data_IF_441701024022
#
_entry.id   IF_441701024022
#
_cell.length_a   1.000
_cell.length_b   1.000
_cell.length_c   1.000
_cell.angle_alpha   90.00
_cell.angle_beta   90.00
_cell.angle_gamma   90.00
#
_symmetry.space_group_name_H-M   'P 1'
#
loop_
_entity.id
_entity.type
_entity.pdbx_description
1 polymer ?
#
# COMPACT_ATOMS: atom_id res chain seq x y z
N UNK A 1 18.99 17.50 -8.28
CA UNK A 1 19.33 17.85 -6.86
C UNK A 1 19.29 16.47 -6.34
N UNK A 2 19.99 16.24 -5.32
CA UNK A 2 20.32 15.14 -4.64
C UNK A 2 19.69 15.75 -3.00
N UNK A 3 18.68 14.55 -2.42
CA UNK A 3 18.41 14.97 -1.10
C UNK A 3 18.79 13.66 -0.74
N UNK A 4 19.60 13.84 0.70
CA UNK A 4 19.93 13.08 1.63
C UNK A 4 19.04 12.50 2.85
N UNK A 5 18.36 11.79 2.76
CA UNK A 5 16.97 11.14 3.63
C UNK A 5 18.26 11.09 4.88
N UNK A 6 17.93 11.55 6.33
CA UNK A 6 18.90 11.19 7.53
C UNK A 6 18.04 10.47 8.34
N UNK A 7 18.59 9.10 9.35
CA UNK A 7 18.15 8.53 9.98
C UNK A 7 18.25 9.17 11.80
N UNK A 8 16.91 9.38 11.84
CA UNK A 8 16.96 9.79 13.19
C UNK A 8 16.67 8.57 14.22
N UNK A 9 17.04 8.49 15.17
CA UNK A 9 17.05 7.43 16.31
C UNK A 9 15.76 7.05 16.81
N UNK A 10 15.03 8.65 17.39
CA UNK A 10 14.02 9.22 17.82
C UNK A 10 12.51 8.30 16.70
N UNK A 11 12.77 8.54 15.59
CA UNK A 11 12.13 8.19 14.29
C UNK A 11 11.89 7.18 14.18
N UNK A 12 12.91 6.04 14.30
CA UNK A 12 13.21 4.83 14.24
C UNK A 12 12.22 3.90 15.42
N UNK A 13 12.42 4.18 16.64
CA UNK A 13 11.87 4.11 18.25
C UNK A 13 10.13 3.86 18.18
N UNK A 14 9.83 5.40 17.41
CA UNK A 14 8.48 5.87 17.12
C UNK A 14 7.83 4.68 15.56
N UNK A 15 8.53 3.99 15.14
CA UNK A 15 7.88 3.34 13.83
C UNK A 15 8.00 2.25 14.64
N UNK A 16 9.01 1.61 15.14
CA UNK A 16 8.55 0.41 15.90
C UNK A 16 7.72 0.31 16.50
N UNK A 17 7.37 1.41 17.74
CA UNK A 17 5.83 1.40 18.55
C UNK A 17 4.71 1.51 18.06
N UNK A 18 4.72 1.88 16.67
CA UNK A 18 3.37 2.27 15.74
C UNK A 18 3.43 0.59 15.13
N UNK A 19 4.45 -0.06 14.99
CA UNK A 19 3.95 -1.64 14.29
C UNK A 19 3.34 -1.97 15.65
N UNK A 20 3.68 -2.21 16.73
CA UNK A 20 3.04 -3.27 17.53
C UNK A 20 1.92 -2.39 18.12
N UNK A 21 1.46 -1.35 17.81
CA UNK A 21 0.38 -0.36 18.83
C UNK A 21 -1.29 -0.68 17.70
N UNK A 22 -2.19 -0.89 18.10
CA UNK A 22 -3.22 -1.55 17.45
C UNK A 22 -4.24 -0.55 16.50
N UNK A 23 -4.19 -1.25 15.67
CA UNK A 23 -4.11 -0.32 14.14
C UNK A 23 -5.32 0.36 14.63
N UNK A 24 -5.62 1.80 14.33
CA UNK A 24 -6.59 2.45 14.06
C UNK A 24 -6.54 3.73 13.21
N UNK A 25 -7.65 4.53 13.50
CA UNK A 25 -7.51 5.78 13.11
C UNK A 25 -6.66 6.97 13.19
N UNK A 26 -6.37 6.77 14.76
CA UNK A 26 -5.17 7.56 14.82
C UNK A 26 -3.56 7.28 15.06
N UNK A 27 -3.40 5.62 15.02
CA UNK A 27 -2.15 5.43 14.23
C UNK A 27 -1.82 6.07 12.96
N UNK A 28 -2.99 5.84 12.01
CA UNK A 28 -2.89 6.28 10.46
C UNK A 28 -2.31 7.74 11.31
N UNK A 29 -2.63 8.53 11.70
CA UNK A 29 -2.52 9.61 11.78
C UNK A 29 -1.16 10.02 11.92
N UNK A 30 -0.67 9.21 13.35
CA UNK A 30 0.43 9.34 13.90
C UNK A 30 1.70 8.82 13.25
N UNK A 31 1.29 7.70 11.93
CA UNK A 31 2.27 7.18 10.84
C UNK A 31 2.03 8.44 9.82
N UNK A 32 1.03 9.07 9.68
CA UNK A 32 1.39 10.18 8.92
C UNK A 32 2.26 11.13 9.36
N UNK A 33 2.78 11.42 10.50
CA UNK A 33 2.98 12.90 11.56
C UNK A 33 4.68 12.10 11.20
N UNK A 34 5.05 11.05 11.46
CA UNK A 34 6.05 9.82 11.54
C UNK A 34 6.93 10.44 9.72
N UNK A 35 5.85 10.28 8.63
CA UNK A 35 6.53 10.46 7.62
C UNK A 35 6.83 11.96 7.07
N UNK A 36 5.93 12.62 7.71
CA UNK A 36 6.05 14.04 7.50
C UNK A 36 7.65 14.65 8.35
N UNK A 37 7.35 14.04 9.93
CA UNK A 37 8.64 14.44 10.71
C UNK A 37 10.07 14.01 10.26
N UNK A 38 10.03 13.01 9.27
CA UNK A 38 11.10 12.22 8.67
C UNK A 38 11.79 13.30 7.59
N UNK A 39 10.41 13.29 6.64
CA UNK A 39 10.69 13.96 5.54
C UNK A 39 10.96 15.33 6.01
N UNK A 40 10.53 16.50 7.08
CA UNK A 40 11.38 17.66 7.31
C UNK A 40 12.73 17.44 8.13
N UNK A 41 12.75 16.37 8.60
CA UNK A 41 14.48 16.10 9.14
C UNK A 41 15.08 16.48 8.46
N UNK A 42 15.04 16.51 7.06
CA UNK A 42 16.23 16.47 5.95
C UNK A 42 16.49 18.28 5.49
N UNK A 43 17.64 18.42 4.86
CA UNK A 43 17.80 19.42 5.10
C UNK A 43 17.04 20.72 4.59
N UNK A 44 15.84 20.25 3.73
CA UNK A 44 14.83 20.98 2.72
C UNK A 44 13.64 20.23 3.30
N UNK A 45 12.93 20.99 4.14
CA UNK A 45 11.56 20.14 4.54
C UNK A 45 10.90 19.77 3.38
N UNK A 46 10.19 18.63 3.17
CA UNK A 46 9.18 17.85 2.07
C UNK A 46 8.20 17.37 2.14
N UNK A 47 8.13 17.19 4.15
CA UNK A 47 6.54 16.74 4.51
C UNK A 47 5.35 17.49 3.70
N UNK A 48 4.65 16.65 3.98
CA UNK A 48 2.63 17.50 3.83
C UNK A 48 2.51 18.72 4.60
N UNK A 49 3.32 18.78 5.48
CA UNK A 49 2.33 20.17 5.98
C UNK A 49 3.27 21.41 5.21
N UNK A 50 4.39 21.75 5.17
CA UNK A 50 4.66 22.47 4.19
C UNK A 50 3.99 22.37 2.88
N UNK A 51 3.70 21.55 2.38
CA UNK A 51 2.52 21.91 1.56
C UNK A 51 1.04 22.88 2.13
N UNK A 52 0.41 22.35 3.23
CA UNK A 52 -0.26 23.13 4.40
C UNK A 52 -0.38 24.68 4.27
N UNK A 53 1.37 25.29 4.18
CA UNK A 53 1.22 26.53 4.34
C UNK A 53 1.64 27.11 2.96
N UNK A 54 1.58 26.36 1.87
CA UNK A 54 1.78 27.53 0.66
C UNK A 54 0.06 27.44 -0.35
N UNK A 55 -0.54 26.52 0.11
CA UNK A 55 -1.87 26.06 0.21
C UNK A 55 -3.29 26.10 0.98
N UNK A 56 -4.35 26.74 0.58
CA UNK A 56 -5.23 26.81 1.21
C UNK A 56 -6.45 25.62 0.91
N UNK A 57 -6.91 25.06 2.45
CA UNK A 57 -7.56 23.94 2.08
C UNK A 57 -8.48 23.74 0.64
N UNK A 58 -8.56 24.66 0.82
CA UNK A 58 -9.67 24.33 -1.15
C UNK A 58 -8.75 24.49 -2.70
N UNK A 59 -7.44 24.66 -2.12
CA UNK A 59 -6.09 24.47 -3.46
C UNK A 59 -6.05 23.07 -3.37
N UNK A 60 -5.03 22.79 -2.14
CA UNK A 60 -4.97 21.21 -1.92
C UNK A 60 -5.44 20.23 -3.47
N UNK A 61 -6.75 20.38 -3.43
CA UNK A 61 -7.89 19.35 -3.84
C UNK A 61 -7.45 19.63 -5.43
N UNK A 62 -6.63 21.21 -5.81
CA UNK A 62 -6.83 21.32 -7.31
C UNK A 62 -4.57 20.69 -7.49
N UNK A 63 -4.13 20.65 -6.40
CA UNK A 63 -2.57 20.00 -6.44
C UNK A 63 -2.88 18.03 -7.32
N UNK A 64 -4.23 17.56 -7.19
CA UNK A 64 -4.45 16.19 -7.45
C UNK A 64 -5.04 16.21 -8.67
N UNK A 65 -5.23 17.48 -9.55
CA UNK A 65 -5.55 17.50 -10.78
C UNK A 65 -4.74 18.75 -11.40
N UNK A 66 -3.89 18.92 -11.20
CA UNK A 66 -2.40 19.52 -11.79
C UNK A 66 -2.43 17.96 -13.20
N UNK A 67 -1.80 18.99 -14.18
CA UNK A 67 -1.75 18.15 -15.26
C UNK A 67 -0.66 17.00 -15.08
N UNK A 68 0.22 17.29 -14.69
CA UNK A 68 1.51 16.76 -14.39
C UNK A 68 1.12 15.12 -13.85
N UNK A 69 0.66 15.56 -12.77
CA UNK A 69 0.37 14.40 -11.93
C UNK A 69 -0.47 13.32 -12.33
N UNK A 70 -1.72 13.50 -13.45
CA UNK A 70 -2.91 13.30 -13.69
C UNK A 70 -2.27 12.30 -15.00
N UNK A 71 -1.55 12.49 -15.95
CA UNK A 71 -1.27 12.25 -16.48
C UNK A 71 0.54 11.33 -16.29
N UNK A 72 1.21 11.42 -15.07
CA UNK A 72 1.86 10.51 -15.06
C UNK A 72 0.55 8.99 -13.96
N UNK A 73 -0.21 9.52 -13.31
CA UNK A 73 -1.48 8.51 -13.35
C UNK A 73 -1.65 7.59 -14.48
N UNK A 74 -2.33 8.33 -15.59
CA UNK A 74 -3.00 7.99 -16.93
C UNK A 74 -1.46 7.06 -17.70
N UNK A 75 -0.18 7.38 -17.33
CA UNK A 75 0.58 6.46 -17.91
C UNK A 75 0.79 5.15 -17.12
N UNK A 76 0.31 5.28 -15.83
CA UNK A 76 0.78 4.59 -15.56
C UNK A 76 -0.22 2.85 -15.30
N UNK A 77 -1.71 3.60 -15.73
CA UNK A 77 -3.06 3.21 -15.83
C UNK A 77 -3.17 2.55 -17.20
N UNK A 78 -2.69 3.15 -18.17
CA UNK A 78 -2.06 2.51 -19.62
C UNK A 78 -2.07 0.78 -19.31
N UNK A 79 -1.43 0.42 -18.52
CA UNK A 79 -0.57 -0.54 -18.54
C UNK A 79 -1.88 -1.97 -17.80
N UNK A 80 -2.81 -1.42 -17.26
CA UNK A 80 -3.61 -2.12 -17.04
C UNK A 80 -4.79 -2.83 -17.78
N UNK A 81 -4.94 -1.88 -19.27
CA UNK A 81 -5.99 -2.25 -19.70
C UNK A 81 -7.47 -2.65 -19.38
N UNK A 82 -7.90 -2.59 -18.35
CA UNK A 82 -8.84 -3.34 -17.41
C UNK A 82 -10.02 -2.22 -17.59
N UNK A 83 -11.09 -2.36 -18.61
CA UNK A 83 -12.26 -1.16 -18.28
C UNK A 83 -12.83 -1.45 -16.25
N UNK A 84 -12.40 -2.14 -15.73
CA UNK A 84 -13.07 -2.52 -14.24
C UNK A 84 -12.01 -1.33 -13.23
N UNK A 85 -11.13 -0.46 -13.86
CA UNK A 85 -9.83 -0.36 -13.09
C UNK A 85 -10.49 1.11 -12.72
N UNK A 86 -10.03 1.60 -11.12
CA UNK A 86 -11.00 2.98 -11.10
C UNK A 86 -10.59 4.13 -12.05
N UNK A 87 -11.42 4.76 -12.43
CA UNK A 87 -11.38 5.90 -13.68
C UNK A 87 -10.33 7.00 -12.65
N UNK A 88 -9.59 7.95 -13.12
CA UNK A 88 -8.88 8.73 -12.58
C UNK A 88 -9.63 9.80 -12.29
N UNK A 89 -10.19 10.49 -11.00
CA UNK A 89 -11.40 11.13 -10.43
C UNK A 89 -10.74 12.70 -10.87
N UNK A 90 -11.74 13.49 -11.50
CA UNK A 90 -11.16 14.56 -12.01
C UNK A 90 -10.71 15.34 -10.66
N UNK A 91 -11.22 15.38 -9.65
CA UNK A 91 -10.78 15.93 -8.67
C UNK A 91 -11.47 15.50 -7.10
N UNK A 92 -11.15 16.12 -6.26
CA UNK A 92 -11.23 15.54 -5.04
C UNK A 92 -13.20 16.84 -4.66
N UNK A 93 -14.04 16.25 -4.20
CA UNK A 93 -15.07 17.91 -4.21
C UNK A 93 -14.95 17.87 -2.43
N UNK A 94 -15.30 18.93 -2.64
CA UNK A 94 -15.40 20.02 -1.36
C UNK A 94 -16.32 19.58 -0.42
N UNK A 95 -15.81 19.04 0.41
CA UNK A 95 -16.85 18.58 1.55
C UNK A 95 -17.05 19.16 2.58
N UNK A 96 -18.29 19.61 3.05
CA UNK A 96 -19.33 20.55 3.94
C UNK A 96 -19.23 19.98 5.40
N UNK A 97 -19.31 19.04 6.02
CA UNK A 97 -18.83 18.14 6.93
C UNK A 97 -17.53 17.74 7.41
N UNK A 98 -17.67 17.90 8.69
CA UNK A 98 -16.23 18.09 9.54
C UNK A 98 -15.39 17.13 9.04
N UNK A 99 -16.41 15.57 9.55
CA UNK A 99 -15.43 14.76 9.40
C UNK A 99 -15.33 14.06 7.98
N UNK A 100 -16.35 14.33 7.56
CA UNK A 100 -15.95 14.44 5.68
C UNK A 100 -14.66 15.11 5.37
N UNK A 101 -14.56 16.73 5.67
CA UNK A 101 -12.88 17.07 5.64
C UNK A 101 -12.15 16.64 6.18
N UNK A 102 -12.11 16.10 7.19
CA UNK A 102 -11.10 15.02 8.10
C UNK A 102 -10.11 14.33 7.02
N UNK A 103 -11.49 13.28 6.67
CA UNK A 103 -11.03 12.38 6.05
C UNK A 103 -10.61 12.35 4.03
N UNK A 104 -10.75 13.66 3.91
CA UNK A 104 -10.64 14.44 2.65
C UNK A 104 -9.20 14.84 2.67
N UNK A 105 -9.11 15.06 3.72
CA UNK A 105 -7.25 15.51 4.14
C UNK A 105 -6.32 14.67 4.22
N UNK A 106 -6.66 13.79 4.91
CA UNK A 106 -6.07 12.48 5.65
C UNK A 106 -5.57 11.68 4.16
N UNK A 107 -6.96 11.79 3.26
CA UNK A 107 -6.48 11.51 1.78
C UNK A 107 -5.49 11.85 0.91
N UNK A 108 -5.13 13.46 1.16
CA UNK A 108 -4.66 13.67 0.28
C UNK A 108 -3.22 13.62 0.70
N UNK A 109 -3.00 13.62 2.04
CA UNK A 109 -1.71 13.46 2.88
C UNK A 109 -0.96 12.09 2.30
N UNK A 110 -1.81 10.89 2.81
CA UNK A 110 -1.64 9.55 2.24
C UNK A 110 -1.18 9.58 0.53
N UNK A 111 -1.97 9.86 -0.02
CA UNK A 111 -1.40 10.30 -1.84
C UNK A 111 -0.03 11.15 -1.71
N UNK A 112 -0.08 11.89 -1.18
CA UNK A 112 1.29 12.93 -0.73
C UNK A 112 2.71 11.54 -0.50
N UNK A 113 2.52 11.41 0.82
CA UNK A 113 3.53 10.31 1.11
C UNK A 113 3.60 9.38 0.44
N UNK A 114 2.42 8.54 -0.42
CA UNK A 114 2.77 7.81 -1.32
C UNK A 114 3.33 7.67 -2.86
N UNK A 115 3.15 8.52 -3.64
CA UNK A 115 3.75 9.47 -4.83
C UNK A 115 4.61 10.10 -4.63
N UNK A 116 5.17 9.97 -3.31
CA UNK A 116 6.55 10.79 -3.32
C UNK A 116 8.21 10.33 -3.62
N UNK A 117 8.80 10.54 -4.35
CA UNK A 117 9.04 11.90 -4.52
C UNK A 117 8.69 12.31 -5.76
N UNK A 118 7.48 11.91 -6.56
CA UNK A 118 6.64 12.69 -7.82
C UNK A 118 6.97 13.46 -7.48
N UNK A 119 6.06 13.86 -6.26
CA UNK A 119 4.99 15.26 -5.99
C UNK A 119 6.41 16.63 -5.65
N UNK A 120 7.50 16.05 -4.85
CA UNK A 120 8.25 17.12 -4.39
C UNK A 120 9.16 17.42 -5.61
N UNK A 121 9.19 16.98 -6.99
CA UNK A 121 9.90 17.14 -8.27
C UNK A 121 9.36 18.08 -8.51
N UNK A 122 8.08 17.95 -8.85
CA UNK A 122 7.52 19.17 -10.14
C UNK A 122 7.28 20.59 -8.85
N UNK A 123 7.44 20.53 -8.08
CA UNK A 123 7.44 22.34 -7.14
C UNK A 123 8.50 22.88 -7.92
N UNK A 124 9.21 22.41 -8.27
CA UNK A 124 10.66 23.21 -8.34
C UNK A 124 11.36 22.56 -9.74
N UNK A 125 10.70 22.31 -10.76
CA UNK A 125 11.60 21.67 -12.01
C UNK A 125 12.76 21.10 -11.80
N UNK A 126 12.88 20.47 -10.74
CA UNK A 126 14.20 19.76 -10.19
C UNK A 126 13.93 18.40 -9.89
N UNK A 127 15.34 17.64 -10.77
CA UNK A 127 14.99 15.92 -10.55
C UNK A 127 15.62 15.90 -9.57
N UNK A 128 14.98 15.38 -8.19
CA UNK A 128 15.52 14.68 -7.20
C UNK A 128 16.26 13.46 -7.75
N UNK A 129 17.28 13.50 -7.03
CA UNK A 129 17.94 11.89 -6.84
C UNK A 129 17.53 12.11 -5.34
N UNK A 130 17.13 10.88 -4.80
CA UNK A 130 16.91 10.21 -3.27
C UNK A 130 18.02 9.45 -2.87
N UNK A 131 19.12 9.71 -2.36
CA UNK A 131 20.32 9.17 -1.54
C UNK A 131 19.79 8.81 0.28
N UNK A 132 20.71 8.42 0.48
CA UNK A 132 20.85 8.18 2.16
C UNK A 132 19.95 7.24 2.59
N UNK A 133 18.46 7.65 3.70
CA UNK A 133 17.97 6.18 4.32
C UNK A 133 16.74 5.74 3.55
N UNK A 134 16.98 5.60 2.42
CA UNK A 134 15.42 4.94 1.43
C UNK A 134 14.91 4.07 2.22
N UNK A 135 15.16 2.83 2.63
CA UNK A 135 15.08 1.61 3.09
C UNK A 135 13.83 2.28 4.22
N UNK A 136 14.41 3.35 5.22
CA UNK A 136 13.33 3.60 6.01
C UNK A 136 12.05 3.96 5.60
N UNK A 137 12.52 5.18 4.58
CA UNK A 137 11.25 5.55 3.93
C UNK A 137 10.38 4.42 3.01
N UNK A 138 10.78 3.64 3.04
CA UNK A 138 9.91 2.48 2.30
C UNK A 138 9.12 1.98 3.02
N UNK A 139 9.70 1.58 3.97
CA UNK A 139 9.55 1.04 5.84
C UNK A 139 8.09 1.80 6.21
N UNK A 140 8.53 3.29 6.39
CA UNK A 140 7.20 3.82 6.63
C UNK A 140 5.60 3.97 5.56
N UNK A 141 6.29 4.21 4.39
CA UNK A 141 5.36 3.85 3.40
C UNK A 141 4.79 2.34 3.27
N UNK A 142 5.10 1.57 3.27
CA UNK A 142 4.97 0.45 3.54
C UNK A 142 3.41 -0.06 4.73
N UNK A 143 4.04 0.99 5.87
CA UNK A 143 2.83 0.87 7.26
C UNK A 143 1.43 2.24 6.62
N UNK A 144 2.01 2.90 6.37
CA UNK A 144 0.97 3.93 5.26
C UNK A 144 0.06 2.72 4.40
N UNK A 145 0.62 2.47 3.78
CA UNK A 145 0.33 1.27 2.82
C UNK A 145 -0.96 0.54 3.31
N UNK A 146 -0.64 -0.21 4.50
CA UNK A 146 -1.41 -1.30 5.21
C UNK A 146 -2.69 -0.64 5.81
N UNK A 147 -2.26 0.40 6.54
CA UNK A 147 -3.63 1.67 7.49
C UNK A 147 -4.17 1.90 6.67
N UNK A 148 -3.67 2.23 5.04
CA UNK A 148 -4.69 2.86 3.99
C UNK A 148 -5.74 1.40 4.00
N UNK A 149 -5.17 0.71 3.42
CA UNK A 149 -6.11 -0.74 3.64
C UNK A 149 -6.70 -1.13 4.22
N UNK A 150 -6.36 -1.13 5.53
CA UNK A 150 -6.92 -1.83 6.66
C UNK A 150 -7.96 -1.08 7.37
N UNK A 151 -7.80 0.76 7.80
CA UNK A 151 -8.49 1.69 8.30
C UNK A 151 -9.22 2.32 7.70
N UNK A 152 -8.03 3.48 6.95
CA UNK A 152 -8.76 4.18 5.84
C UNK A 152 -10.24 4.16 4.69
N UNK A 153 -9.73 2.94 4.05
CA UNK A 153 -10.86 2.49 2.74
C UNK A 153 -11.57 2.47 3.44
N UNK A 154 -11.91 1.20 4.39
CA UNK A 154 -12.60 0.66 5.15
C UNK A 154 -13.92 1.78 5.90
N UNK A 155 -13.45 3.12 6.12
CA UNK A 155 -13.51 4.38 6.40
C UNK A 155 -14.35 5.30 5.55
N UNK A 156 -13.59 5.12 4.40
CA UNK A 156 -14.76 6.02 3.30
C UNK A 156 -15.66 5.36 3.05
N UNK A 157 -15.49 4.43 2.91
CA UNK A 157 -16.46 3.40 2.28
C UNK A 157 -17.77 3.61 3.08
N UNK A 158 -17.87 3.30 4.62
CA UNK A 158 -18.60 3.46 5.49
C UNK A 158 -19.35 4.91 5.11
N UNK A 159 -18.29 6.31 4.76
CA UNK A 159 -19.06 7.63 4.76
C UNK A 159 -19.07 7.80 3.55
N UNK A 160 -19.64 6.57 2.27
CA UNK A 160 -19.64 7.00 0.71
C UNK A 160 -19.02 8.03 0.20
N UNK A 161 -17.49 7.70 0.09
CA UNK A 161 -16.58 8.75 -0.12
C UNK A 161 -16.00 8.18 -1.14
N UNK A 162 -16.70 8.31 -2.34
CA UNK A 162 -16.21 7.37 -3.49
C UNK A 162 -14.79 7.80 -4.34
N UNK A 163 -14.72 9.34 -4.31
CA UNK A 163 -13.38 9.79 -5.38
C UNK A 163 -12.39 9.45 -4.13
N UNK A 164 -12.40 9.71 -3.35
CA UNK A 164 -11.32 9.65 -2.45
C UNK A 164 -10.44 7.99 -2.48
N UNK A 165 -11.44 7.37 -2.00
CA UNK A 165 -11.54 5.60 -2.77
C UNK A 165 -10.58 4.87 -3.89
N UNK A 166 -11.35 6.11 -5.00
CA UNK A 166 -10.70 5.91 -5.93
C UNK A 166 -9.53 6.19 -6.09
N UNK A 167 -9.10 7.34 -5.55
CA UNK A 167 -7.77 8.07 -5.84
C UNK A 167 -6.69 7.14 -5.19
N UNK A 168 -7.31 6.53 -3.84
CA UNK A 168 -6.79 5.86 -3.00
C UNK A 168 -6.20 4.41 -3.34
N UNK A 169 -7.05 4.19 -4.18
CA UNK A 169 -6.51 2.26 -4.52
C UNK A 169 -6.05 2.38 -5.99
N UNK A 170 -6.15 3.79 -6.96
CA UNK A 170 -5.22 4.19 -8.01
C UNK A 170 -3.77 4.22 -7.02
N UNK A 171 -3.74 5.05 -6.38
CA UNK A 171 -2.22 5.85 -5.73
C UNK A 171 -1.62 4.08 -5.10
N UNK A 172 -2.26 3.70 -4.53
CA UNK A 172 -1.61 2.18 -3.78
C UNK A 172 -1.15 1.52 -4.86
N UNK A 173 -1.72 1.05 -6.19
CA UNK A 173 -1.53 0.50 -7.30
C UNK A 173 -0.34 1.03 -7.95
N UNK A 174 -0.35 2.32 -7.71
CA UNK A 174 0.59 3.49 -8.58
C UNK A 174 2.48 2.98 -7.81
N UNK A 175 2.19 2.60 -6.81
CA UNK A 175 2.79 3.34 -5.54
C UNK A 175 3.21 1.36 -5.62
N UNK A 176 2.73 0.54 -5.55
CA UNK A 176 3.13 -1.10 -6.24
C UNK A 176 3.89 -0.98 -6.90
N UNK A 177 3.85 -0.13 -8.37
CA UNK A 177 3.94 -0.94 -9.64
C UNK A 177 5.25 -0.07 -9.74
N UNK A 178 5.85 1.37 -9.00
CA UNK A 178 6.78 2.11 -9.07
C UNK A 178 7.88 1.94 -8.10
N UNK A 179 7.39 1.55 -6.74
CA UNK A 179 8.48 1.67 -6.04
C UNK A 179 9.05 0.39 -5.53
N UNK A 180 7.93 -0.46 -5.87
CA UNK A 180 8.39 -1.95 -5.59
C UNK A 180 9.26 -3.10 -6.82
N UNK A 181 8.81 -2.04 -8.42
CA UNK A 181 9.27 -2.57 -9.38
C UNK A 181 10.79 -4.16 -9.13
N UNK A 182 11.36 -3.45 -8.29
CA UNK A 182 13.08 -4.25 -8.06
C UNK A 182 12.51 -5.38 -7.22
N UNK A 183 11.19 -5.47 -6.62
CA UNK A 183 11.00 -6.87 -5.88
C UNK A 183 9.72 -7.25 -6.24
N UNK A 184 9.61 -8.08 -7.26
CA UNK A 184 8.17 -8.94 -7.85
C UNK A 184 7.51 -9.70 -7.26
N UNK A 185 7.65 -10.36 -6.19
CA UNK A 185 7.22 -11.02 -5.32
C UNK A 185 6.73 -10.03 -3.88
N UNK A 186 7.00 -9.34 -3.57
CA UNK A 186 6.59 -8.23 -2.80
C UNK A 186 5.51 -7.55 -3.68
N UNK A 187 5.87 -6.82 -4.60
CA UNK A 187 5.14 -6.15 -5.83
C UNK A 187 3.52 -6.99 -5.76
N UNK A 188 3.40 -8.36 -6.31
CA UNK A 188 2.60 -9.15 -6.39
C UNK A 188 1.70 -8.92 -5.13
N UNK A 189 2.51 -9.22 -4.19
CA UNK A 189 1.66 -9.49 -2.85
C UNK A 189 0.59 -7.55 -2.25
N UNK A 190 1.45 -6.59 -3.01
CA UNK A 190 1.16 -5.36 -3.00
C UNK A 190 0.10 -5.43 -4.16
N UNK A 191 -0.36 -5.74 -4.63
CA UNK A 191 -0.77 -5.68 -6.13
C UNK A 191 -2.53 -6.76 -5.46
N UNK A 192 -2.67 -7.83 -4.74
CA UNK A 192 -3.62 -8.73 -4.02
C UNK A 192 -4.13 -7.90 -3.35
N UNK A 193 -3.44 -7.20 -2.29
CA UNK A 193 -4.12 -6.00 -1.49
C UNK A 193 -4.95 -4.87 -2.40
N UNK A 194 -4.40 -4.26 -3.36
CA UNK A 194 -4.93 -3.19 -4.22
C UNK A 194 -6.21 -3.86 -4.59
N UNK A 195 -5.99 -4.92 -5.39
CA UNK A 195 -7.64 -6.01 -6.24
C UNK A 195 -8.08 -6.49 -5.05
N UNK A 196 -8.04 -6.76 -4.06
CA UNK A 196 -8.77 -7.24 -2.75
C UNK A 196 -10.15 -6.19 -2.69
N UNK A 197 -9.04 -4.52 -2.32
CA UNK A 197 -9.87 -3.41 -2.26
C UNK A 197 -10.88 -2.87 -3.21
N UNK A 198 -10.58 -3.81 -4.31
CA UNK A 198 -11.37 -3.21 -5.37
C UNK A 198 -12.52 -4.40 -6.08
N UNK A 199 -12.43 -5.42 -5.29
CA UNK A 199 -13.25 -6.71 -5.39
C UNK A 199 -13.00 -7.42 -6.56
N UNK A 200 -11.43 -7.75 -7.11
CA UNK A 200 -11.43 -8.22 -8.10
C UNK A 200 -10.72 -9.79 -7.64
N UNK A 201 -11.28 -10.38 -6.86
CA UNK A 201 -10.84 -11.86 -6.26
C UNK A 201 -10.23 -12.67 -6.89
N UNK A 202 -10.51 -13.07 -8.61
CA UNK A 202 -9.58 -13.71 -9.76
C UNK A 202 -8.37 -13.09 -9.55
N UNK A 203 -8.49 -11.72 -9.80
CA UNK A 203 -6.55 -11.21 -9.67
C UNK A 203 -6.20 -11.16 -8.76
N UNK A 204 -6.76 -11.43 -7.35
CA UNK A 204 -5.78 -11.52 -6.05
C UNK A 204 -5.57 -12.77 -5.98
N UNK A 205 -6.07 -13.77 -6.33
CA UNK A 205 -4.91 -15.13 -5.81
C UNK A 205 -3.96 -15.34 -7.38
N UNK A 206 -4.17 -14.50 -8.26
CA UNK A 206 -3.38 -14.41 -9.50
C UNK A 206 -1.97 -14.11 -8.94
N UNK A 207 -2.70 -12.91 -7.97
CA UNK A 207 -1.11 -11.88 -7.61
C UNK A 207 -0.47 -12.87 -6.27
N UNK A 208 -1.48 -13.25 -5.81
CA UNK A 208 -0.86 -14.13 -4.19
C UNK A 208 -0.05 -15.57 -4.98
N UNK A 209 -0.41 -15.76 -6.01
CA UNK A 209 0.26 -17.04 -6.32
C UNK A 209 1.56 -16.76 -7.15
N UNK A 210 1.91 -15.67 -8.03
CA UNK A 210 2.59 -15.17 -8.78
C UNK A 210 3.96 -14.90 -7.35
N UNK A 211 3.78 -14.03 -6.23
CA UNK A 211 4.34 -13.54 -4.75
C UNK A 211 4.79 -14.65 -3.92
N UNK A 212 4.13 -15.55 -3.92
CA UNK A 212 4.21 -17.07 -3.28
C UNK A 212 5.87 -17.47 -4.34
N UNK A 213 5.08 -17.78 -5.76
CA UNK A 213 6.02 -18.64 -6.98
C UNK A 213 7.23 -17.91 -6.68
N UNK A 214 7.47 -16.84 -6.74
CA UNK A 214 8.56 -15.38 -6.54
C UNK A 214 9.75 -15.56 -5.49
N UNK A 215 8.86 -16.22 -4.46
CA UNK A 215 9.57 -16.50 -2.75
C UNK A 215 10.44 -17.49 -2.99
N UNK A 216 11.86 -17.33 -1.96
CA UNK A 216 12.53 -18.83 -1.96
C UNK A 216 12.16 -19.45 -0.72
N UNK A 217 11.88 -20.88 -0.93
CA UNK A 217 11.78 -21.53 0.49
C UNK A 217 12.01 -21.20 1.60
N UNK A 218 13.60 -20.25 1.30
CA UNK A 218 14.45 -19.95 2.83
C UNK A 218 14.11 -18.64 3.40
N UNK A 219 13.50 -17.70 2.43
CA UNK A 219 12.93 -16.51 2.19
C UNK A 219 12.15 -16.42 3.87
N UNK A 220 11.78 -15.39 4.27
CA UNK A 220 11.29 -15.31 6.05
C UNK A 220 10.14 -15.24 6.07
N UNK A 221 9.49 -14.37 4.42
CA UNK A 221 8.00 -14.59 3.83
C UNK A 221 7.95 -15.12 3.39
N UNK A 222 8.39 -16.33 2.95
CA UNK A 222 7.83 -17.96 2.10
C UNK A 222 6.68 -18.43 2.73
N UNK A 223 6.82 -18.28 4.15
CA UNK A 223 5.45 -18.94 4.84
C UNK A 223 4.15 -18.64 5.00
N UNK A 224 4.62 -16.91 5.20
CA UNK A 224 3.47 -15.97 5.05
C UNK A 224 2.39 -15.94 4.00
N UNK A 225 3.54 -15.84 2.77
CA UNK A 225 2.91 -15.72 1.36
C UNK A 225 1.97 -17.08 0.53
N UNK A 226 2.42 -18.24 1.54
CA UNK A 226 2.19 -19.78 0.80
C UNK A 226 1.09 -19.08 1.97
N UNK A 227 0.63 -19.01 3.00
CA UNK A 227 -0.74 -18.66 4.23
C UNK A 227 -1.39 -17.95 2.85
N UNK A 228 -1.16 -16.83 2.63
CA UNK A 228 -2.28 -15.79 1.75
C UNK A 228 -2.56 -16.54 0.59
N UNK A 229 -1.80 -16.91 -0.25
CA UNK A 229 -2.17 -17.78 -0.98
C UNK A 229 -3.36 -18.86 -1.25
N UNK A 230 -2.92 -20.06 -0.06
CA UNK A 230 -4.01 -20.46 0.22
C UNK A 230 -5.01 -19.97 1.09
N UNK A 231 -5.06 -19.36 2.00
CA UNK A 231 -6.49 -18.74 2.52
C UNK A 231 -7.25 -18.51 1.55
N UNK A 232 -6.50 -17.75 0.33
CA UNK A 232 -7.57 -17.20 -1.29
C UNK A 232 -7.92 -17.75 -1.79
N UNK A 233 -7.30 -19.51 -1.60
CA UNK A 233 -8.26 -20.36 -2.37
C UNK A 233 -9.42 -21.32 -2.00
N UNK A 234 -9.30 -21.19 -0.23
CA UNK A 234 -10.17 -21.52 0.65
C UNK A 234 -11.43 -20.07 0.21
N UNK A 235 -11.18 -19.17 0.72
CA UNK A 235 -12.43 -18.09 0.56
C UNK A 235 -12.74 -18.25 -0.81
N UNK A 236 -12.35 -18.85 -2.14
CA UNK A 236 -13.13 -18.59 -3.27
C UNK A 236 -13.30 -19.65 -3.29
N UNK A 237 -13.91 -20.76 -1.96
CA UNK A 237 -13.83 -22.39 -2.29
C UNK A 237 -13.25 -23.26 -3.34
N UNK A 238 -11.58 -22.86 -3.59
CA UNK A 238 -11.49 -23.95 -4.36
C UNK A 238 -10.64 -24.75 -3.60
N UNK A 239 -11.32 -25.55 -2.88
CA UNK A 239 -11.09 -26.22 -1.99
C UNK A 239 -10.10 -27.46 -3.04
N UNK A 240 -10.46 -27.87 -4.32
CA UNK A 240 -9.12 -28.88 -5.08
C UNK A 240 -7.61 -28.25 -5.21
N UNK A 241 -7.75 -27.53 -5.37
CA UNK A 241 -6.79 -26.08 -5.77
C UNK A 241 -6.10 -26.27 -4.50
N UNK A 242 -6.79 -25.95 -2.98
CA UNK A 242 -6.34 -25.76 -1.99
C UNK A 242 -5.74 -26.74 -1.83
N UNK A 243 -6.10 -28.13 -1.50
CA UNK A 243 -5.75 -29.78 -1.15
C UNK A 243 -4.31 -29.54 -2.16
N UNK A 244 -4.50 -29.44 -3.21
CA UNK A 244 -3.06 -29.80 -4.31
C UNK A 244 -1.62 -28.55 -3.85
N UNK A 245 -2.26 -27.55 -3.69
CA UNK A 245 -1.35 -26.63 -3.17
C UNK A 245 -0.87 -27.01 -1.78
N UNK A 246 -1.47 -27.24 -0.68
CA UNK A 246 -0.76 -27.84 0.70
C UNK A 246 0.23 -28.71 0.69
N UNK A 247 -0.23 -30.02 -0.20
CA UNK A 247 0.66 -31.14 -0.48
C UNK A 247 1.77 -31.23 -1.30
N UNK A 248 1.81 -29.96 -2.04
CA UNK A 248 2.68 -29.38 -3.10
C UNK A 248 3.86 -28.47 -2.52
N UNK A 249 3.50 -27.73 -1.39
CA UNK A 249 4.10 -27.18 0.24
C UNK A 249 4.82 -27.66 0.73
N UNK A 250 4.45 -28.76 1.22
CA UNK A 250 4.87 -29.95 1.96
C UNK A 250 6.02 -30.60 0.82
N UNK A 251 5.93 -30.90 0.07
CA UNK A 251 7.08 -31.35 -0.52
C UNK A 251 8.44 -30.59 -1.13
N UNK A 252 8.15 -29.13 -1.48
CA UNK A 252 9.48 -28.66 -1.73
C UNK A 252 9.67 -27.14 -0.52
N UNK A 253 9.20 -27.51 0.29
CA UNK A 253 9.84 -26.45 1.47
C UNK A 253 10.52 -27.62 2.44
N UNK A 254 11.46 -26.64 3.35
CA UNK A 254 12.41 -27.28 4.23
C UNK A 254 11.94 -27.23 5.45
N UNK A 255 12.36 -28.65 6.09
CA UNK A 255 11.94 -29.28 6.78
C UNK A 255 11.38 -28.42 8.39
N UNK A 256 12.53 -26.92 8.56
CA UNK A 256 12.08 -26.29 9.48
C UNK A 256 10.57 -25.48 9.16
N UNK A 257 9.65 -25.78 8.23
CA UNK A 257 8.48 -25.41 8.07
C UNK A 257 7.27 -26.43 8.13
N UNK A 258 7.65 -27.81 8.25
CA UNK A 258 6.94 -28.61 8.60
C UNK A 258 5.71 -28.55 9.04
N UNK A 259 5.92 -28.02 10.52
CA UNK A 259 4.71 -28.19 11.20
C UNK A 259 3.82 -27.14 11.26
N UNK A 260 4.26 -25.64 10.82
CA UNK A 260 3.25 -24.61 10.17
C UNK A 260 2.27 -25.35 9.08
N UNK A 261 3.18 -26.47 8.08
CA UNK A 261 2.15 -26.81 6.63
C UNK A 261 1.34 -28.36 7.24
N UNK A 262 1.84 -28.56 8.30
CA UNK A 262 0.46 -30.01 8.31
C UNK A 262 -0.64 -29.34 9.05
N UNK A 263 -0.62 -28.16 9.97
CA UNK A 263 -1.65 -27.52 10.22
C UNK A 263 -2.71 -26.85 8.91
N UNK A 264 -2.04 -26.87 8.48
CA UNK A 264 -2.18 -25.96 6.57
C UNK A 264 -3.31 -27.08 6.11
N UNK A 265 -2.60 -28.03 6.08
CA UNK A 265 -2.84 -29.54 5.17
C UNK A 265 -4.95 -30.32 6.11
N UNK A 266 -4.52 -29.65 7.52
CA UNK A 266 -5.28 -31.07 8.50
C UNK A 266 -6.38 -29.53 8.20
N UNK A 267 -6.65 -28.41 8.44
CA UNK A 267 -7.41 -27.09 8.19
C UNK A 267 -8.33 -26.74 6.72
N UNK A 268 -7.09 -27.78 5.98
CA UNK A 268 -7.97 -28.15 4.40
C UNK A 268 -8.75 -29.01 4.27
N UNK A 269 -8.26 -30.43 4.87
CA UNK A 269 -9.23 -31.41 4.95
C UNK A 269 -10.69 -31.36 6.00
N UNK A 270 -10.27 -30.20 7.23
CA UNK A 270 -11.63 -29.86 7.91
C UNK A 270 -12.86 -28.94 7.33
N UNK A 271 -12.16 -28.27 6.22
CA UNK A 271 -12.89 -27.13 5.56
C UNK A 271 -13.45 -27.69 4.52
N UNK A 272 -12.88 -28.68 3.94
CA UNK A 272 -13.85 -29.78 2.67
C UNK A 272 -14.85 -30.24 3.09
N UNK A 273 -15.15 -31.05 4.58
CA UNK A 273 -16.21 -31.28 5.11
C UNK A 273 -17.66 -30.36 5.62
N UNK A 274 -17.37 -29.08 5.51
CA UNK A 274 -18.47 -28.43 6.27
C UNK A 274 -19.24 -27.80 4.65
#
# INVERSE_FOLDING_TARGET
MKLYLNKNPLLIEKYQQLLITQWNFETMKESLDLANSFLNSCKHPLGFSELLQNYGNSELSEFLTSSNFRNYLQNQVIFTSNKNFPSIPEKIPKRRSTSKIIYSKLTLEVIYNLAFPVFATNKKNKNFILDGEIGFLRDIQSLIFMLTSNIMLPLLKQHRLKEEINYLNLMMFTHSLMVWHDNPAHQNQLFSIVFDNMGFHEAVIDCLYIAFRLTLPDDHDYLTKAQAYWSALIDAKMFDKAKEFSLKLLRYSSEKHFEEIKEIIELTFELEHQ
#
